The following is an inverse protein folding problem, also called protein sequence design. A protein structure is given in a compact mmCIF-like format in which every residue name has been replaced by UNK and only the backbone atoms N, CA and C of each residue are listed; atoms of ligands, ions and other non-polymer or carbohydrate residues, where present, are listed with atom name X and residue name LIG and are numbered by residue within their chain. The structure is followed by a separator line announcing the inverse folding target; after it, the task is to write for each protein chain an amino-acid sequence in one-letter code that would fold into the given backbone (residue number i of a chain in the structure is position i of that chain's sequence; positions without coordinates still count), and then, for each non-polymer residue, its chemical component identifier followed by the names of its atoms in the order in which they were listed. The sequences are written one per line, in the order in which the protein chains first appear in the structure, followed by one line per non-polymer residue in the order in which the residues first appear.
data_IF_233902535467
#
_entry.id   IF_233902535467
#
_cell.length_a   1.000
_cell.length_b   1.000
_cell.length_c   1.000
_cell.angle_alpha   90.00
_cell.angle_beta   90.00
_cell.angle_gamma   90.00
#
_symmetry.space_group_name_H-M   'P 1'
#
loop_
_entity.id
_entity.type
_entity.pdbx_description
1 polymer ?
#
# COMPACT_ATOMS: atom_id res chain seq x y z
N UNK A 1 12.97 15.77 3.20
CA UNK A 1 11.83 14.69 2.47
C UNK A 1 11.81 14.47 1.10
N UNK A 2 11.49 13.28 0.32
CA UNK A 2 11.05 13.47 -1.14
C UNK A 2 9.59 13.62 -1.25
N UNK A 3 8.80 14.15 -2.23
CA UNK A 3 7.73 14.72 -2.08
C UNK A 3 6.67 13.72 -2.76
N UNK A 4 5.56 14.02 -2.83
CA UNK A 4 4.44 12.51 -3.03
C UNK A 4 4.99 12.12 -4.31
N UNK A 5 5.42 12.80 -5.74
CA UNK A 5 5.70 12.17 -6.64
C UNK A 5 6.72 11.50 -6.82
N UNK A 6 7.85 11.78 -6.18
CA UNK A 6 8.83 10.62 -5.59
C UNK A 6 8.05 9.19 -5.15
N UNK A 7 7.71 9.19 -4.19
CA UNK A 7 7.18 8.06 -3.29
C UNK A 7 5.76 7.04 -4.87
N UNK A 8 5.24 7.90 -4.80
CA UNK A 8 4.57 7.74 -6.38
C UNK A 8 5.20 6.17 -7.34
N UNK A 9 6.00 7.62 -7.89
CA UNK A 9 7.41 6.82 -8.82
C UNK A 9 7.98 5.25 -8.17
N UNK A 10 8.45 5.24 -7.15
CA UNK A 10 8.98 4.69 -6.33
C UNK A 10 8.25 2.74 -6.30
N UNK A 11 6.73 3.40 -5.67
CA UNK A 11 6.11 2.74 -5.68
C UNK A 11 6.11 1.70 -7.00
N UNK A 12 5.69 2.51 -8.16
CA UNK A 12 5.46 1.84 -9.07
C UNK A 12 6.63 0.85 -9.68
N UNK A 13 7.70 1.59 -9.48
CA UNK A 13 8.68 0.62 -9.59
C UNK A 13 8.78 -0.51 -9.21
N UNK A 14 8.81 -0.25 -7.73
CA UNK A 14 9.05 -1.47 -7.24
C UNK A 14 7.88 -2.69 -7.54
N UNK A 15 6.62 -1.99 -7.65
CA UNK A 15 5.28 -2.79 -7.96
C UNK A 15 5.81 -3.73 -9.14
N UNK A 16 6.27 -3.06 -10.24
CA UNK A 16 6.58 -3.52 -11.68
C UNK A 16 7.58 -4.74 -11.44
N UNK A 17 8.27 -4.41 -10.20
CA UNK A 17 9.18 -5.14 -10.19
C UNK A 17 8.52 -6.98 -9.41
N UNK A 18 8.34 -6.56 -8.54
CA UNK A 18 7.24 -7.52 -7.56
C UNK A 18 6.36 -8.53 -8.93
N UNK A 19 5.66 -7.46 -9.93
CA UNK A 19 4.73 -8.36 -10.49
C UNK A 19 5.35 -9.12 -11.63
N UNK A 20 6.28 -8.60 -12.27
CA UNK A 20 7.47 -8.92 -12.71
C UNK A 20 8.06 -10.58 -12.56
N UNK A 21 8.32 -10.60 -11.27
CA UNK A 21 9.11 -11.67 -10.62
C UNK A 21 7.34 -12.49 -10.61
N UNK A 22 6.54 -12.19 -10.10
CA UNK A 22 5.21 -13.11 -10.11
C UNK A 22 4.60 -13.62 -11.40
N UNK A 23 4.83 -13.16 -11.97
CA UNK A 23 4.31 -13.46 -13.42
C UNK A 23 5.84 -14.51 -13.81
N UNK A 24 6.72 -13.87 -13.81
CA UNK A 24 8.14 -14.96 -14.00
C UNK A 24 8.10 -16.52 -14.13
N UNK A 25 7.47 -16.88 -12.20
CA UNK A 25 7.59 -17.60 -11.33
C UNK A 25 6.61 -18.42 -11.44
N UNK A 26 5.69 -17.83 -12.37
CA UNK A 26 4.06 -18.62 -11.92
C UNK A 26 3.78 -18.84 -10.52
N UNK A 27 4.40 -17.83 -9.72
CA UNK A 27 3.96 -18.11 -8.13
C UNK A 27 2.04 -18.24 -8.21
N UNK A 28 1.51 -17.63 -8.56
CA UNK A 28 0.23 -16.99 -8.50
C UNK A 28 -0.89 -17.24 -9.82
N UNK A 29 -1.56 -18.21 -10.16
CA UNK A 29 -2.98 -17.35 -11.47
C UNK A 29 -2.43 -15.95 -12.06
N UNK A 30 -2.23 -16.10 -13.01
CA UNK A 30 -2.85 -15.25 -13.75
C UNK A 30 -3.77 -13.49 -12.95
N UNK A 31 -5.49 -13.91 -12.88
CA UNK A 31 -5.95 -13.68 -12.36
C UNK A 31 -5.73 -12.92 -11.00
N UNK A 32 -4.99 -13.64 -10.17
CA UNK A 32 -4.53 -13.09 -8.63
C UNK A 32 -3.91 -11.68 -8.93
N UNK A 33 -2.64 -12.65 -9.99
CA UNK A 33 -1.88 -11.09 -10.10
C UNK A 33 -1.95 -10.05 -10.40
N UNK A 34 -3.33 -9.75 -11.80
CA UNK A 34 -3.51 -8.90 -11.85
C UNK A 34 -4.70 -8.13 -10.41
N UNK A 35 -5.35 -9.05 -9.65
CA UNK A 35 -6.10 -8.30 -8.42
C UNK A 35 -4.52 -7.64 -7.52
N UNK A 36 -3.64 -8.44 -7.17
CA UNK A 36 -2.52 -7.99 -6.84
C UNK A 36 -1.98 -6.35 -7.21
N UNK A 37 -1.79 -6.46 -8.37
CA UNK A 37 -1.60 -5.34 -9.87
C UNK A 37 -2.71 -4.35 -9.23
N UNK A 38 -3.87 -4.41 -9.63
CA UNK A 38 -5.02 -3.07 -9.00
C UNK A 38 -5.12 -2.72 -7.34
N UNK A 39 -4.79 -3.89 -6.70
CA UNK A 39 -4.59 -3.19 -4.96
C UNK A 39 -3.05 -2.65 -5.04
N UNK A 40 -2.17 -2.49 -5.49
CA UNK A 40 -0.85 -1.95 -5.41
C UNK A 40 -0.84 -0.51 -6.14
N UNK A 41 -2.03 -0.33 -7.54
CA UNK A 41 -2.40 0.76 -7.96
C UNK A 41 -2.94 1.30 -7.09
N UNK A 42 -3.97 1.31 -6.46
CA UNK A 42 -4.86 1.58 -5.31
C UNK A 42 -4.02 1.83 -4.19
N UNK A 43 -2.77 1.32 -3.92
CA UNK A 43 -2.61 1.94 -2.42
C UNK A 43 -1.47 3.11 -2.95
N UNK A 44 -1.04 2.77 -4.09
CA UNK A 44 -0.02 3.96 -4.25
C UNK A 44 -0.65 5.22 -4.22
N UNK A 45 -1.87 5.18 -4.75
CA UNK A 45 -2.46 7.00 -5.90
C UNK A 45 -3.84 6.79 -4.32
N UNK A 46 -3.90 6.13 -3.98
CA UNK A 46 -5.59 6.50 -3.00
C UNK A 46 -5.49 6.08 -1.41
N UNK A 47 -4.55 4.91 -1.50
CA UNK A 47 -4.38 4.55 0.05
C UNK A 47 -2.81 4.06 0.50
N UNK A 48 -2.41 5.38 0.71
CA UNK A 48 -0.82 5.00 1.23
C UNK A 48 -0.78 6.13 2.71
N UNK A 49 0.29 6.05 2.98
CA UNK A 49 0.58 6.12 4.32
C UNK A 49 0.44 7.49 4.47
N UNK A 50 0.81 8.24 3.43
CA UNK A 50 0.61 9.64 3.09
C UNK A 50 -0.64 11.02 3.40
N UNK A 51 -1.80 9.77 3.80
CA UNK A 51 -3.34 10.41 3.59
C UNK A 51 -3.28 11.41 4.78
N UNK A 52 -2.22 11.11 6.05
CA UNK A 52 -2.48 11.99 6.81
C UNK A 52 -1.64 13.50 6.72
N UNK A 53 -1.16 13.80 5.40
CA UNK A 53 -0.94 14.79 5.26
C UNK A 53 -1.58 15.69 4.40
N UNK A 54 -0.74 16.58 3.70
CA UNK A 54 -1.67 17.52 2.24
C UNK A 54 -1.18 16.84 0.63
N UNK A 55 -0.74 15.56 0.97
CA UNK A 55 -0.11 15.02 0.00
C UNK A 55 -1.47 14.76 -1.29
N UNK A 56 -0.42 14.23 -2.22
CA UNK A 56 -1.23 13.95 -3.93
C UNK A 56 -2.03 13.39 -3.54
N UNK A 57 -2.43 11.77 -3.04
CA UNK A 57 -3.28 10.55 -2.47
C UNK A 57 -4.47 11.59 -2.25
N UNK A 58 -4.36 12.13 -0.63
CA UNK A 58 -5.11 12.74 0.23
C UNK A 58 -6.11 14.11 -0.66
N UNK A 59 -5.78 14.62 -1.82
CA UNK A 59 -6.28 15.41 -2.72
C UNK A 59 -7.60 15.04 -3.57
N UNK A 60 -6.68 13.47 -4.10
CA UNK A 60 -7.91 12.60 -4.76
C UNK A 60 -8.99 12.26 -4.07
N UNK A 61 -9.00 12.55 -2.56
CA UNK A 61 -10.37 12.11 -2.02
C UNK A 61 -11.01 13.53 -2.35
N UNK A 62 -10.97 14.18 -2.34
CA UNK A 62 -11.60 15.33 -2.67
C UNK A 62 -12.97 15.84 -1.82
N UNK A 63 -13.70 15.52 -1.61
CA UNK A 63 -14.89 15.83 -0.68
C UNK A 63 -14.71 15.37 0.82
N UNK A 64 -14.32 13.73 0.36
CA UNK A 64 -13.94 13.06 1.42
C UNK A 64 -12.57 13.17 2.22
N UNK A 65 -11.51 14.14 2.00
CA UNK A 65 -10.36 14.28 2.21
C UNK A 65 -10.37 14.69 3.88
N UNK A 66 -11.57 15.40 4.12
CA UNK A 66 -11.38 15.85 6.22
C UNK A 66 -11.69 13.95 6.73
N UNK A 67 -11.57 12.87 6.07
CA UNK A 67 -11.73 12.00 7.23
C UNK A 67 -10.22 11.57 7.32
N UNK A 68 -9.03 11.83 6.66
CA UNK A 68 -8.12 12.06 6.82
C UNK A 68 -7.56 13.03 8.39
N UNK A 69 -8.04 13.80 8.34
CA UNK A 69 -7.38 15.01 8.84
C UNK A 69 -7.50 14.84 10.63
N UNK A 70 -7.97 13.74 11.15
CA UNK A 70 -7.81 13.29 12.54
C UNK A 70 -6.49 12.55 12.72
N UNK A 71 -5.93 11.98 11.60
CA UNK A 71 -4.35 11.53 11.78
C UNK A 71 -3.24 12.59 11.67
N UNK A 72 -2.48 11.96 12.95
CA UNK A 72 -1.14 12.56 12.67
C UNK A 72 -0.19 12.26 11.58
N UNK A 73 0.48 12.78 11.06
CA UNK A 73 1.60 12.60 10.38
C UNK A 73 2.47 12.07 11.24
N UNK A 74 2.87 10.68 10.15
CA UNK A 74 3.74 9.70 10.94
C UNK A 74 2.97 9.16 11.77
N UNK A 75 1.73 9.20 12.08
CA UNK A 75 1.19 8.40 13.14
C UNK A 75 0.73 7.24 12.77
N UNK A 76 -0.22 6.43 12.61
CA UNK A 76 -1.29 5.15 12.88
C UNK A 76 -0.71 4.84 11.18
N UNK A 77 -0.96 5.33 10.38
CA UNK A 77 -0.95 5.45 8.79
C UNK A 77 0.90 4.88 8.34
N UNK A 78 1.74 5.51 9.30
CA UNK A 78 2.78 4.93 8.67
C UNK A 78 3.65 3.85 9.86
N UNK A 79 2.08 2.97 10.42
CA UNK A 79 2.76 2.20 11.35
C UNK A 79 2.11 0.80 10.54
N UNK A 80 3.52 -0.20 9.91
CA UNK A 80 3.17 -0.93 9.03
C UNK A 80 2.36 -2.22 9.52
N UNK A 81 2.28 -2.52 11.05
CA UNK A 81 1.31 -3.25 11.87
C UNK A 81 0.14 -2.75 11.37
N UNK A 82 -0.67 -1.44 10.77
CA UNK A 82 -1.74 -1.33 10.55
C UNK A 82 -2.00 -2.43 8.79
N UNK A 83 -0.91 -1.94 8.25
CA UNK A 83 -1.73 -2.21 6.67
C UNK A 83 -1.21 -4.32 6.79
N UNK A 84 -0.33 -4.68 7.47
CA UNK A 84 -0.23 -6.36 8.24
C UNK A 84 -1.81 -6.18 8.47
N UNK A 85 -2.26 -5.67 8.95
CA UNK A 85 -3.44 -5.87 10.18
C UNK A 85 -4.78 -5.70 9.27
N UNK A 86 -4.42 -4.91 8.23
CA UNK A 86 -5.56 -4.87 6.91
C UNK A 86 -5.48 -6.38 6.13
N UNK A 87 -4.29 -7.12 5.57
CA UNK A 87 -4.11 -7.94 5.34
C UNK A 87 -4.77 -8.89 5.93
N UNK A 88 -4.11 -9.07 7.35
CA UNK A 88 -5.12 -10.15 8.02
C UNK A 88 -6.08 -10.08 8.13
N UNK A 89 -7.28 -9.24 8.48
CA UNK A 89 -8.77 -8.92 7.79
C UNK A 89 -9.12 -9.77 6.84
N UNK A 90 -8.27 -8.96 5.95
CA UNK A 90 -9.11 -9.37 4.54
C UNK A 90 -8.97 -11.20 4.32
N UNK A 91 -8.13 -11.67 4.65
CA UNK A 91 -7.84 -13.01 4.81
C UNK A 91 -8.68 -13.54 5.33
N UNK A 92 -9.21 -13.23 7.04
CA UNK A 92 -10.29 -13.56 7.36
C UNK A 92 -11.37 -13.71 7.00
N UNK A 93 -11.92 -12.64 6.25
CA UNK A 93 -13.16 -12.56 5.65
C UNK A 93 -12.94 -13.21 4.64
N UNK A 94 -12.25 -13.47 4.00
CA UNK A 94 -11.96 -14.64 2.68
C UNK A 94 -12.28 -16.24 3.28
N UNK A 95 -11.70 -16.42 4.30
CA UNK A 95 -11.88 -17.79 5.03
C UNK A 95 -13.20 -17.97 6.05
N UNK A 96 -14.31 -17.10 6.89
CA UNK A 96 -15.19 -16.83 7.06
C UNK A 96 -16.42 -16.41 6.25
N UNK A 97 -16.20 -16.01 5.04
CA UNK A 97 -17.19 -15.38 3.75
C UNK A 97 -18.43 -16.74 3.93
N UNK A 98 -19.38 -16.35 3.88
CA UNK A 98 -20.59 -17.61 3.97
C UNK A 98 -20.89 -17.70 2.36
N UNK A 99 -21.13 -18.97 1.86
CA UNK A 99 -22.11 -18.71 0.02
C UNK A 99 -23.42 -17.69 0.40
N UNK A 100 -23.11 -16.74 -0.55
CA UNK A 100 -22.37 -17.11 -2.25
C UNK A 100 -21.40 -16.35 -2.37
N UNK A 101 -21.19 -15.61 -1.21
CA UNK A 101 -20.07 -14.85 -0.79
C UNK A 101 -18.90 -15.04 -1.59
N UNK A 102 -18.59 -16.24 -0.78
CA UNK A 102 -17.13 -17.03 -0.81
C UNK A 102 -16.24 -16.47 -2.12
N UNK A 103 -16.96 -17.08 -2.89
CA UNK A 103 -16.62 -17.02 -4.43
C UNK A 103 -15.58 -15.53 -4.86
N UNK A 104 -16.17 -14.30 -4.46
CA UNK A 104 -15.55 -13.06 -4.29
C UNK A 104 -14.81 -13.22 -3.11
N UNK A 105 -14.95 -13.37 -2.14
CA UNK A 105 -13.93 -13.34 -0.78
C UNK A 105 -12.84 -13.96 -1.07
N UNK A 106 -12.97 -14.57 -1.39
CA UNK A 106 -11.00 -15.56 -2.23
C UNK A 106 -10.45 -14.54 -2.68
N UNK A 107 -10.62 -13.46 -2.96
CA UNK A 107 -10.14 -12.46 -3.86
C UNK A 107 -9.34 -11.01 -2.88
N UNK A 108 -10.09 -11.12 -1.54
CA UNK A 108 -9.92 -9.63 -0.94
C UNK A 108 -8.33 -9.83 -0.49
N UNK A 109 -7.99 -11.41 -0.01
CA UNK A 109 -6.48 -11.51 0.29
C UNK A 109 -5.46 -10.69 -0.42
N UNK A 110 -5.46 -11.26 -1.61
CA UNK A 110 -4.77 -10.89 -3.09
C UNK A 110 -4.69 -9.40 -3.41
N UNK A 111 -6.01 -8.95 -3.31
CA UNK A 111 -6.29 -7.27 -3.19
C UNK A 111 -5.26 -6.51 -2.36
N UNK A 112 -5.40 -7.30 -1.05
CA UNK A 112 -5.17 -6.62 0.83
C UNK A 112 -3.45 -6.70 0.30
N UNK A 113 -2.68 -7.77 -0.19
CA UNK A 113 -1.74 -7.58 -0.44
C UNK A 113 -0.75 -6.48 -1.47
N UNK A 114 -1.93 -6.72 -2.45
CA UNK A 114 -0.85 -5.23 -3.57
C UNK A 114 -1.05 -3.76 -2.16
N UNK A 115 -2.22 -3.68 -1.78
CA UNK A 115 -2.35 -2.03 -0.78
C UNK A 115 -0.93 -2.49 0.35
N UNK A 116 -0.76 -4.23 0.84
CA UNK A 116 0.30 -3.50 2.38
C UNK A 116 0.86 -3.72 1.89
N UNK A 117 1.72 -3.87 -0.09
CA UNK A 117 2.80 -3.99 -0.55
C UNK A 117 2.93 -2.42 -0.38
N UNK A 118 2.14 -1.75 -1.66
CA UNK A 118 2.27 -0.37 -1.92
C UNK A 118 2.96 0.65 -0.15
N UNK A 119 2.17 -0.05 0.76
CA UNK A 119 2.23 0.87 2.06
C UNK A 119 3.58 0.46 2.51
N UNK A 120 4.01 -0.46 2.30
CA UNK A 120 5.48 -1.10 3.02
C UNK A 120 6.68 -0.06 2.42
N UNK A 121 6.11 -0.53 1.19
CA UNK A 121 7.48 0.16 0.06
C UNK A 121 7.61 1.59 0.51
N UNK A 122 6.32 2.33 0.55
CA UNK A 122 6.33 3.95 0.83
C UNK A 122 7.23 4.11 1.99
N UNK A 123 6.45 3.30 3.24
CA UNK A 123 7.35 3.19 4.65
C UNK A 123 8.75 3.01 4.76
N UNK A 124 9.48 2.12 3.91
CA UNK A 124 10.64 1.56 3.76
C UNK A 124 11.03 2.28 3.44
N UNK A 125 10.77 3.50 1.93
CA UNK A 125 11.70 4.64 1.31
C UNK A 125 11.72 5.76 2.11
N UNK A 126 10.82 6.36 3.51
CA UNK A 126 10.97 7.08 4.26
C UNK A 126 11.68 6.41 5.05
N UNK A 127 11.85 5.72 5.92
CA UNK A 127 13.26 4.94 6.72
C UNK A 127 14.75 5.16 6.29
N UNK A 128 14.97 4.97 4.82
CA UNK A 128 16.04 4.63 3.75
C UNK A 128 16.46 6.36 3.96
N UNK A 129 15.49 7.61 3.47
CA UNK A 129 15.89 8.71 3.10
C UNK A 129 16.00 9.48 4.94
N UNK A 130 14.83 9.20 5.69
CA UNK A 130 15.56 9.91 7.27
C UNK A 130 17.02 9.40 7.79
N UNK A 131 17.55 8.00 7.19
CA UNK A 131 18.54 7.40 7.49
C UNK A 131 20.34 8.59 6.95
N UNK A 132 19.53 8.14 5.56
CA UNK A 132 20.72 9.20 4.55
C UNK A 132 21.15 10.73 5.37
N UNK A 133 19.44 11.18 5.38
CA UNK A 133 19.85 12.39 5.92
C UNK A 133 20.23 12.66 7.34
N UNK A 134 20.45 11.86 7.85
CA UNK A 134 21.06 11.86 9.39
C UNK A 134 22.52 11.46 9.24
N UNK A 135 22.87 11.45 8.26
CA UNK A 135 24.28 10.29 7.97
C UNK A 135 25.22 11.43 7.17
N UNK A 136 24.29 12.74 6.36
CA UNK A 136 25.00 13.69 5.54
C UNK A 136 24.89 14.91 6.65
N UNK A 137 24.20 15.02 8.03
CA UNK A 137 24.19 16.17 8.91
C UNK A 137 25.63 15.99 10.07
N UNK A 138 25.82 14.43 9.79
CA UNK A 138 27.40 14.59 10.80
C UNK A 138 28.75 14.45 9.56
N UNK A 139 28.27 15.03 8.52
CA UNK A 139 29.90 14.99 8.16
C UNK A 139 29.79 16.48 7.51
#
# INVERSE_FOLDING_TARGET
MPNGETHEKMNLVAGAIIAMYLLLKNVFPAVNIVIIIVGLLIGTYYLNPDLDTGSRARKRWWILKFMWKPFNHRGILHNPLLWIGIFVLAYAIAMFAPAPYHLYAVYAPYFAVGITASALVHIGCDWIMDALHKTESLI
#
